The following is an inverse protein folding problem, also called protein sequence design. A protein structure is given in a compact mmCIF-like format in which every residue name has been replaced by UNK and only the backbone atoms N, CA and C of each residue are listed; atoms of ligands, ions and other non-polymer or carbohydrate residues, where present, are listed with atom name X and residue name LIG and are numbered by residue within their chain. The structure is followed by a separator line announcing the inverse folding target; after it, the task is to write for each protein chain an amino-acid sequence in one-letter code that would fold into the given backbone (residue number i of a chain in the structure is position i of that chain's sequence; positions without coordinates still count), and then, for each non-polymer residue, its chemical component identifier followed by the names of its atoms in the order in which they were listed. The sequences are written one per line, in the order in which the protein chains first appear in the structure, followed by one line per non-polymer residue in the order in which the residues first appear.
data_IF_697304268277
#
_entry.id   IF_697304268277
#
_cell.length_a   1.000
_cell.length_b   1.000
_cell.length_c   1.000
_cell.angle_alpha   90.00
_cell.angle_beta   90.00
_cell.angle_gamma   90.00
#
_symmetry.space_group_name_H-M   'P 1'
#
loop_
_entity.id
_entity.type
_entity.pdbx_description
1 polymer ?
#
# COMPACT_ATOMS: atom_id res chain seq x y z
N UNK A 1 12.92 -18.51 -28.78
CA UNK A 1 13.80 -17.82 -27.89
C UNK A 1 13.10 -17.57 -26.43
N UNK A 2 13.10 -18.31 -25.48
CA UNK A 2 11.58 -18.85 -24.12
C UNK A 2 12.52 -18.06 -23.21
N UNK A 3 12.08 -16.61 -22.79
CA UNK A 3 12.35 -15.72 -21.89
C UNK A 3 11.74 -16.35 -20.91
N UNK A 4 12.62 -16.33 -19.84
CA UNK A 4 12.08 -16.93 -18.42
C UNK A 4 12.39 -15.71 -18.01
N UNK A 5 11.15 -15.24 -17.57
CA UNK A 5 11.34 -13.70 -16.43
C UNK A 5 12.35 -13.72 -15.12
N UNK A 6 13.26 -12.92 -14.97
CA UNK A 6 13.82 -12.48 -13.96
C UNK A 6 12.87 -12.69 -12.57
N UNK A 7 13.28 -13.73 -11.71
CA UNK A 7 13.25 -14.54 -10.34
C UNK A 7 13.71 -13.58 -9.17
N UNK A 8 13.20 -11.85 -9.77
CA UNK A 8 13.75 -11.27 -8.41
C UNK A 8 12.03 -11.52 -7.21
N UNK A 9 12.88 -11.87 -5.92
CA UNK A 9 11.77 -11.16 -4.76
C UNK A 9 11.45 -9.67 -4.52
N UNK A 10 10.96 -9.95 -5.44
CA UNK A 10 10.69 -8.20 -5.90
C UNK A 10 8.72 -8.23 -5.00
N UNK A 11 8.75 -7.20 -4.34
CA UNK A 11 7.23 -7.10 -3.75
C UNK A 11 6.55 -6.98 -5.27
N UNK A 12 5.32 -7.46 -5.60
CA UNK A 12 4.57 -7.69 -6.39
C UNK A 12 3.12 -6.70 -6.09
N UNK A 13 2.75 -5.87 -6.57
CA UNK A 13 1.77 -4.90 -5.69
C UNK A 13 0.10 -5.83 -6.55
N UNK A 14 -0.65 -6.47 -5.35
CA UNK A 14 -1.50 -7.38 -5.64
C UNK A 14 -2.60 -6.22 -6.06
N UNK A 15 -2.77 -4.91 -5.98
CA UNK A 15 -3.46 -3.97 -6.06
C UNK A 15 -3.39 -3.40 -7.78
N UNK A 16 -2.06 -3.82 -8.85
CA UNK A 16 -1.94 -3.41 -10.13
C UNK A 16 -3.05 -3.98 -10.92
N UNK A 17 -3.03 -2.88 -11.61
CA UNK A 17 -4.51 -2.52 -12.70
C UNK A 17 -5.85 -3.19 -11.83
N UNK A 18 -6.08 -2.61 -10.61
CA UNK A 18 -7.31 -1.94 -10.36
C UNK A 18 -7.63 -0.79 -10.19
N UNK A 19 -8.88 -0.28 -10.42
CA UNK A 19 -9.37 1.11 -11.11
C UNK A 19 -9.21 2.27 -10.22
N UNK A 20 -9.90 2.17 -8.61
CA UNK A 20 -9.50 3.32 -8.25
C UNK A 20 -8.72 3.21 -6.80
N UNK A 21 -7.47 1.56 -6.73
CA UNK A 21 -6.55 1.89 -5.86
C UNK A 21 -5.47 1.38 -6.32
N UNK A 22 -4.42 2.18 -6.20
CA UNK A 22 -2.92 1.40 -6.00
C UNK A 22 -2.25 1.72 -4.92
N UNK A 23 -1.35 0.62 -4.55
CA UNK A 23 0.10 0.45 -3.25
C UNK A 23 0.92 0.41 -4.30
N UNK A 24 2.25 1.12 -3.78
CA UNK A 24 3.54 1.12 -4.19
C UNK A 24 4.47 1.21 -2.55
N UNK A 25 5.09 0.32 -2.29
CA UNK A 25 5.82 0.49 -1.67
C UNK A 25 7.10 1.42 -1.83
N UNK A 26 7.41 2.12 -0.67
CA UNK A 26 8.30 3.77 -0.93
C UNK A 26 9.32 3.55 -0.54
N UNK A 27 9.91 2.44 0.36
CA UNK A 27 11.18 2.33 1.04
C UNK A 27 11.11 2.62 2.22
N UNK A 28 11.80 2.15 3.34
CA UNK A 28 12.05 2.46 4.82
C UNK A 28 10.40 2.52 5.84
N UNK A 29 9.72 1.20 5.17
CA UNK A 29 8.35 0.68 5.67
C UNK A 29 7.15 1.66 5.61
N UNK A 30 7.40 2.32 4.46
CA UNK A 30 6.31 2.85 3.86
C UNK A 30 5.49 3.10 2.74
N UNK A 31 4.66 2.67 3.21
CA UNK A 31 3.48 2.17 1.78
C UNK A 31 2.55 3.81 1.06
N UNK A 32 2.60 4.14 0.06
CA UNK A 32 1.85 4.97 -0.64
C UNK A 32 0.16 4.53 -0.93
N UNK A 33 -0.27 4.66 -0.76
CA UNK A 33 -1.38 4.33 -1.66
C UNK A 33 -2.46 5.71 -2.02
N UNK A 34 -2.36 5.43 -3.36
CA UNK A 34 -2.89 6.04 -4.31
C UNK A 34 -4.21 5.33 -4.69
N UNK A 35 -5.37 6.70 -4.03
CA UNK A 35 -6.83 6.30 -4.21
C UNK A 35 -7.41 7.37 -5.25
N UNK A 36 -8.54 7.04 -6.55
CA UNK A 36 -8.84 7.72 -7.01
C UNK A 36 -10.38 7.81 -7.35
N UNK A 37 -10.99 8.81 -7.98
CA UNK A 37 -12.29 9.00 -7.69
C UNK A 37 -13.06 7.78 -8.08
N UNK A 38 -13.85 7.59 -7.40
CA UNK A 38 -14.89 6.34 -7.41
C UNK A 38 -14.14 5.12 -6.09
N UNK A 39 -13.10 5.74 -5.51
CA UNK A 39 -13.12 4.54 -4.56
C UNK A 39 -13.59 4.54 -3.72
N UNK A 40 -14.07 3.45 -2.67
CA UNK A 40 -14.73 3.03 -1.70
C UNK A 40 -14.02 2.78 -0.58
N UNK A 41 -14.47 3.12 0.68
CA UNK A 41 -14.27 2.90 2.07
C UNK A 41 -13.59 1.22 2.28
N UNK A 42 -14.65 0.50 1.64
CA UNK A 42 -14.46 -1.10 0.87
C UNK A 42 -12.86 -1.07 -0.04
N UNK A 43 -12.55 -0.12 -0.38
CA UNK A 43 -11.06 -0.71 -1.27
C UNK A 43 -9.97 -0.06 -0.46
N UNK A 44 -10.45 0.85 0.20
CA UNK A 44 -9.29 0.68 1.40
C UNK A 44 -9.14 0.08 2.54
N UNK A 45 -9.88 -0.28 3.01
CA UNK A 45 -9.97 -1.73 3.85
C UNK A 45 -9.58 -2.53 3.23
N UNK A 46 -9.66 -3.47 2.36
CA UNK A 46 -9.45 -4.53 1.66
C UNK A 46 -7.45 -4.37 1.55
N UNK A 47 -7.47 -2.91 0.94
CA UNK A 47 -6.10 -2.78 0.78
C UNK A 47 -5.13 -2.71 1.79
N UNK A 48 -5.92 -1.89 3.02
CA UNK A 48 -4.96 -2.07 4.25
C UNK A 48 -4.80 -3.08 4.73
N UNK A 49 -5.77 -4.32 4.99
CA UNK A 49 -5.90 -5.43 5.10
C UNK A 49 -5.00 -6.47 4.71
N UNK A 50 -4.37 -6.42 3.43
CA UNK A 50 -2.86 -7.00 2.74
C UNK A 50 -2.01 -6.51 3.29
N UNK A 51 -1.58 -5.44 4.10
CA UNK A 51 -0.66 -4.86 4.70
C UNK A 51 -0.22 -4.85 6.03
N UNK A 52 1.27 -5.39 6.71
CA UNK A 52 1.47 -5.47 8.25
C UNK A 52 0.46 -4.75 9.01
N UNK A 53 0.53 -4.61 9.99
CA UNK A 53 0.46 -3.20 10.95
C UNK A 53 0.97 -2.36 10.63
N UNK A 54 -0.09 -0.64 10.11
CA UNK A 54 0.22 0.41 9.98
C UNK A 54 -0.48 1.29 10.96
N UNK A 55 0.59 2.32 10.56
CA UNK A 55 0.09 3.41 11.02
C UNK A 55 -0.46 4.26 9.76
N UNK A 56 -1.35 5.63 9.67
CA UNK A 56 -1.65 6.74 8.89
C UNK A 56 -0.75 7.60 9.38
N UNK A 57 0.26 8.54 7.97
CA UNK A 57 1.34 9.04 8.62
C UNK A 57 0.81 10.85 7.75
N UNK A 58 0.55 10.30 6.68
CA UNK A 58 -0.16 11.60 5.70
C UNK A 58 -0.93 11.37 4.91
N UNK A 59 -1.21 12.43 4.08
CA UNK A 59 -2.23 12.38 2.49
C UNK A 59 -1.47 13.73 2.06
N UNK A 60 -1.61 13.73 0.41
CA UNK A 60 -1.17 14.71 -0.61
C UNK A 60 -2.15 14.22 -1.69
N UNK A 61 -2.33 15.55 -2.65
CA UNK A 61 -2.87 15.35 -4.15
C UNK A 61 -1.62 14.62 -5.04
N UNK A 62 -2.52 13.84 -5.53
CA UNK A 62 -1.10 12.81 -6.25
C UNK A 62 -0.77 13.84 -7.94
N UNK A 63 -1.45 14.93 -7.91
CA UNK A 63 -1.48 15.86 -8.80
C UNK A 63 -1.85 17.01 -9.18
N UNK A 64 -1.83 17.54 -9.93
CA UNK A 64 -2.40 19.07 -10.11
C UNK A 64 -3.57 19.04 -10.66
N UNK A 65 -5.15 19.04 -9.71
CA UNK A 65 -6.44 19.69 -10.98
C UNK A 65 -6.95 18.03 -11.33
N UNK A 66 -6.29 17.16 -10.16
CA UNK A 66 -6.77 15.58 -10.22
C UNK A 66 -7.47 15.99 -8.48
N UNK A 67 -8.36 14.52 -8.74
CA UNK A 67 -9.32 13.79 -7.81
C UNK A 67 -8.49 12.63 -7.04
N UNK A 68 -7.11 12.34 -7.53
CA UNK A 68 -6.86 11.42 -6.75
C UNK A 68 -6.03 12.21 -5.52
N UNK A 69 -5.90 10.76 -4.73
CA UNK A 69 -4.82 11.65 -3.20
C UNK A 69 -4.33 9.98 -2.81
N UNK A 70 -3.27 10.52 -2.16
CA UNK A 70 -2.25 9.21 -2.21
C UNK A 70 -1.91 9.28 -0.17
N UNK A 71 -2.17 8.44 0.25
CA UNK A 71 -2.38 8.00 1.59
C UNK A 71 -0.95 7.22 1.46
N UNK A 72 -0.27 8.12 3.12
CA UNK A 72 0.80 7.40 3.28
C UNK A 72 0.50 6.34 4.52
N UNK A 73 1.32 5.47 4.70
CA UNK A 73 1.11 4.59 6.11
C UNK A 73 2.67 3.80 5.88
N UNK A 74 2.93 4.12 7.20
CA UNK A 74 4.28 3.31 7.88
C UNK A 74 3.68 1.64 8.30
N UNK A 75 4.57 1.07 8.40
CA UNK A 75 4.36 -0.50 9.06
C UNK A 75 5.22 0.27 10.45
N UNK A 76 3.98 -0.56 11.44
CA UNK A 76 5.10 -0.67 12.69
C UNK A 76 5.88 -1.84 12.73
N UNK A 77 6.93 -1.86 13.60
CA UNK A 77 7.49 -3.29 13.99
C UNK A 77 6.77 -3.81 14.30
N UNK A 78 7.10 -5.25 14.26
CA UNK A 78 6.18 -6.60 14.39
C UNK A 78 5.37 -6.51 16.24
N UNK A 79 4.81 -6.20 16.55
CA UNK A 79 4.61 -5.99 17.99
C UNK A 79 4.21 -7.19 18.47
N UNK A 80 4.36 -8.99 17.63
CA UNK A 80 3.95 -9.72 18.12
C UNK A 80 4.99 -10.09 19.44
N UNK A 81 6.11 -9.03 19.40
CA UNK A 81 6.92 -9.88 20.57
C UNK A 81 6.60 -8.89 21.83
N UNK A 82 5.73 -7.53 21.79
CA UNK A 82 5.98 -6.72 22.72
C UNK A 82 4.28 -7.28 23.77
N UNK A 83 3.29 -7.99 23.21
CA UNK A 83 2.36 -8.27 23.39
C UNK A 83 2.07 -9.77 24.09
N UNK A 84 3.33 -10.69 23.89
CA UNK A 84 3.26 -12.09 24.09
C UNK A 84 3.62 -12.03 25.17
N UNK A 85 3.82 -11.61 26.54
CA UNK A 85 4.31 -11.87 27.95
C UNK A 85 2.98 -11.73 28.81
N UNK A 86 2.18 -12.14 28.79
CA UNK A 86 1.61 -12.47 30.08
C UNK A 86 1.44 -13.98 30.50
#
# INVERSE_FOLDING_TARGET
MSSIPPSGRGWRNPYEGRPFVTLAYSGDDLYDLTMTSGASLRDLVDVTATLPPVLYVDHWAAGPGGSAVVLRFRALPDLGSTLGGI
#
